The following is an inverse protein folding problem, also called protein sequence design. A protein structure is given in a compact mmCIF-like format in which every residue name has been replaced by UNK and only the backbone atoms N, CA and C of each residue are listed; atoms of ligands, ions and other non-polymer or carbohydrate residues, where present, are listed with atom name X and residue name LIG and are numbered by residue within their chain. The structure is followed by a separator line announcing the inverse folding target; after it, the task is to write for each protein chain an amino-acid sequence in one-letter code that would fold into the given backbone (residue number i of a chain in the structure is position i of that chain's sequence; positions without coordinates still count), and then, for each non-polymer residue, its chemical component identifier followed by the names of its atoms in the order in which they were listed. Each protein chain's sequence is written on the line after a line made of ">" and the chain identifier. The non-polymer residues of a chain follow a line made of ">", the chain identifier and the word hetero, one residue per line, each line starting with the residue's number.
data_IF_611730858119
#
_entry.id   IF_611730858119
#
_cell.length_a   1.000
_cell.length_b   1.000
_cell.length_c   1.000
_cell.angle_alpha   90.00
_cell.angle_beta   90.00
_cell.angle_gamma   90.00
#
_symmetry.space_group_name_H-M   'P 1'
#
loop_
_entity.id
_entity.type
_entity.pdbx_description
1 polymer ?
#
# COMPACT_ATOMS: atom_id res chain seq x y z
N UNK A 1 -35.41 13.29 7.44
CA UNK A 1 -35.30 11.99 6.70
C UNK A 1 -33.51 11.33 6.97
N UNK A 2 -33.38 10.67 7.75
CA UNK A 2 -31.86 10.26 7.72
C UNK A 2 -31.34 9.51 6.69
N UNK A 3 -30.29 10.36 5.54
CA UNK A 3 -29.41 9.61 4.62
C UNK A 3 -29.10 8.38 5.29
N UNK A 4 -29.33 7.18 4.49
CA UNK A 4 -29.09 5.81 5.04
C UNK A 4 -27.18 5.64 4.73
N UNK A 5 -26.51 6.05 5.43
CA UNK A 5 -24.77 5.82 4.73
C UNK A 5 -24.56 4.61 4.34
N UNK A 6 -24.63 4.96 3.07
CA UNK A 6 -24.44 3.54 1.90
C UNK A 6 -23.06 2.86 1.78
N UNK A 7 -22.02 4.12 2.04
CA UNK A 7 -20.33 3.67 1.61
C UNK A 7 -19.67 3.40 2.60
N UNK A 8 -18.50 3.04 3.14
CA UNK A 8 -17.96 2.99 3.99
C UNK A 8 -16.82 4.03 4.25
N UNK A 9 -17.00 4.84 3.25
CA UNK A 9 -16.23 6.35 3.04
C UNK A 9 -17.12 7.17 3.80
N UNK A 10 -18.71 7.33 3.34
CA UNK A 10 -19.58 8.06 4.06
C UNK A 10 -19.57 8.01 5.71
N UNK A 11 -19.63 6.81 6.37
CA UNK A 11 -19.11 6.25 7.62
C UNK A 11 -18.22 6.67 7.99
N UNK A 12 -17.35 6.60 7.39
CA UNK A 12 -15.71 6.74 8.40
C UNK A 12 -15.22 8.36 8.23
N UNK A 13 -15.63 8.99 6.78
CA UNK A 13 -14.86 10.66 6.71
C UNK A 13 -16.08 11.38 6.43
N UNK A 14 -17.36 11.46 6.10
CA UNK A 14 -18.18 12.01 6.08
C UNK A 14 -17.62 13.88 6.62
N UNK A 15 -17.55 13.91 7.98
CA UNK A 15 -17.23 14.81 8.42
C UNK A 15 -15.90 15.54 8.31
N UNK A 16 -15.01 14.75 7.50
CA UNK A 16 -13.55 15.23 6.39
C UNK A 16 -14.08 15.64 5.55
N UNK A 17 -15.21 15.60 4.88
CA UNK A 17 -15.14 15.67 3.29
C UNK A 17 -16.11 17.27 3.25
N UNK A 18 -17.27 16.94 4.16
CA UNK A 18 -17.85 17.98 4.55
C UNK A 18 -16.83 19.36 4.75
N UNK A 19 -15.87 18.90 5.36
CA UNK A 19 -14.71 20.26 6.03
C UNK A 19 -13.98 20.80 5.00
N UNK A 20 -13.86 20.35 3.84
CA UNK A 20 -13.31 21.13 2.33
C UNK A 20 -13.97 22.35 2.23
N UNK A 21 -12.84 23.21 2.68
CA UNK A 21 -13.54 24.97 2.46
C UNK A 21 -12.98 24.96 1.25
N UNK A 22 -12.77 24.16 0.26
CA UNK A 22 -12.35 24.60 -1.69
C UNK A 22 -11.39 25.25 -1.90
N UNK A 23 -10.42 25.98 -0.97
CA UNK A 23 -9.77 26.90 -0.70
C UNK A 23 -8.43 26.36 -1.68
N UNK A 24 -8.04 25.22 -2.39
CA UNK A 24 -7.32 25.25 -3.32
C UNK A 24 -5.89 24.93 -2.80
N UNK A 25 -5.43 24.88 -1.67
CA UNK A 25 -4.01 24.43 -1.28
C UNK A 25 -3.56 23.25 -1.62
N UNK A 26 -4.60 22.51 -1.74
CA UNK A 26 -4.26 21.09 -2.29
C UNK A 26 -4.05 20.94 -3.74
N UNK A 27 -4.40 21.95 -4.57
CA UNK A 27 -3.92 22.09 -5.96
C UNK A 27 -2.95 22.84 -6.22
N UNK A 28 -2.08 23.74 -5.53
CA UNK A 28 -0.74 24.22 -5.59
C UNK A 28 0.24 23.08 -5.72
N UNK A 29 0.06 21.89 -4.82
CA UNK A 29 0.88 20.74 -4.42
C UNK A 29 0.45 19.35 -4.91
N UNK A 30 -0.24 19.55 -6.14
CA UNK A 30 -0.98 18.11 -6.09
C UNK A 30 -0.20 17.86 -8.05
N UNK A 31 0.90 16.90 -8.07
CA UNK A 31 1.30 16.80 -8.81
C UNK A 31 0.38 16.08 -10.21
N UNK A 32 -1.02 15.51 -9.94
CA UNK A 32 -1.87 15.42 -11.08
C UNK A 32 -2.13 16.39 -11.72
N UNK A 33 -2.81 17.52 -10.75
CA UNK A 33 -3.03 18.37 -11.30
C UNK A 33 -2.41 19.35 -11.81
N UNK A 34 -0.84 19.35 -11.56
CA UNK A 34 0.01 19.94 -12.53
C UNK A 34 0.04 19.19 -13.96
N UNK A 35 0.40 18.16 -14.03
CA UNK A 35 0.18 17.81 -15.21
C UNK A 35 -1.13 17.87 -16.26
N UNK A 36 -2.61 17.86 -15.54
CA UNK A 36 -3.65 17.71 -16.00
C UNK A 36 -4.28 19.06 -16.30
N UNK A 37 -3.91 19.70 -15.44
CA UNK A 37 -5.03 20.75 -15.28
C UNK A 37 -6.49 20.88 -14.88
N UNK A 38 -7.21 19.68 -14.85
CA UNK A 38 -8.11 18.88 -14.53
C UNK A 38 -8.66 19.09 -12.79
N UNK A 39 -9.60 19.70 -12.70
CA UNK A 39 -10.11 20.22 -11.17
C UNK A 39 -10.59 19.40 -10.58
N UNK A 40 -11.27 18.15 -10.74
CA UNK A 40 -11.91 17.02 -10.95
C UNK A 40 -10.63 16.20 -10.41
N UNK A 41 -9.76 16.31 -11.04
CA UNK A 41 -8.14 15.75 -10.64
C UNK A 41 -7.80 15.62 -9.25
N UNK A 42 -7.90 16.79 -8.87
CA UNK A 42 -7.09 17.06 -7.50
C UNK A 42 -8.06 17.01 -6.47
N UNK A 43 -7.53 17.04 -5.19
CA UNK A 43 -8.27 16.80 -3.71
C UNK A 43 -9.79 17.32 -3.57
N UNK A 44 -9.64 18.65 -3.92
CA UNK A 44 -10.51 19.36 -3.63
C UNK A 44 -11.97 18.79 -4.61
N UNK A 45 -11.42 18.60 -6.21
CA UNK A 45 -12.75 18.16 -6.79
C UNK A 45 -13.11 16.47 -6.20
N UNK A 46 -12.25 15.64 -5.72
CA UNK A 46 -12.56 14.40 -5.33
C UNK A 46 -13.57 14.98 -4.28
N UNK A 47 -13.27 15.87 -2.86
CA UNK A 47 -13.98 16.07 -2.14
C UNK A 47 -15.76 16.55 -2.71
N UNK A 48 -15.24 17.38 -3.63
CA UNK A 48 -17.12 17.76 -4.38
C UNK A 48 -18.12 16.44 -4.65
N UNK A 49 -16.84 15.38 -5.79
CA UNK A 49 -17.55 14.36 -6.06
C UNK A 49 -17.74 13.85 -5.11
N UNK A 50 -17.25 13.30 -4.21
CA UNK A 50 -17.92 12.24 -3.13
C UNK A 50 -18.28 13.09 -2.30
N UNK A 51 -18.95 14.30 -2.05
CA UNK A 51 -19.74 14.88 -1.29
C UNK A 51 -21.59 14.56 -2.31
N UNK A 52 -21.33 14.82 -3.81
CA UNK A 52 -22.27 14.22 -4.79
C UNK A 52 -22.74 13.16 -4.48
N UNK A 53 -21.89 11.95 -4.07
CA UNK A 53 -21.89 10.58 -3.71
C UNK A 53 -22.70 10.91 -2.48
N UNK A 54 -22.30 11.37 -1.28
CA UNK A 54 -23.29 11.58 0.07
C UNK A 54 -24.49 12.04 0.14
N UNK A 55 -24.43 13.65 -0.95
CA UNK A 55 -25.95 14.07 -1.12
C UNK A 55 -26.77 13.21 -2.05
N UNK A 56 -26.35 12.02 -2.38
CA UNK A 56 -27.93 11.01 -3.48
C UNK A 56 -27.43 11.17 -4.61
N UNK A 57 -26.57 12.31 -5.16
CA UNK A 57 -27.19 13.02 -6.61
C UNK A 57 -26.65 12.15 -8.24
N UNK A 58 -25.47 10.97 -6.87
CA UNK A 58 -24.92 10.00 -7.94
C UNK A 58 -24.48 9.38 -7.02
N UNK A 59 -24.00 8.07 -7.73
CA UNK A 59 -23.49 6.89 -7.13
C UNK A 59 -21.71 6.27 -7.68
N UNK A 60 -20.95 6.23 -6.71
CA UNK A 60 -20.23 5.36 -7.19
C UNK A 60 -19.78 4.37 -8.37
N UNK A 61 -19.16 4.92 -9.28
CA UNK A 61 -19.58 4.20 -10.68
C UNK A 61 -18.17 4.57 -11.45
N UNK A 62 -18.46 3.85 -12.66
CA UNK A 62 -17.26 3.78 -13.63
C UNK A 62 -16.65 4.74 -14.33
N UNK A 63 -17.72 6.03 -14.30
CA UNK A 63 -16.94 7.21 -15.16
C UNK A 63 -16.01 8.02 -13.83
N UNK A 64 -16.28 7.69 -12.22
CA UNK A 64 -15.14 8.02 -11.44
C UNK A 64 -13.99 7.73 -11.01
N UNK A 65 -13.84 6.24 -12.06
CA UNK A 65 -12.55 5.30 -11.90
C UNK A 65 -11.20 6.37 -11.98
N UNK A 66 -11.64 7.33 -13.27
CA UNK A 66 -10.36 8.55 -13.74
C UNK A 66 -10.43 9.56 -12.69
N UNK A 67 -11.25 9.70 -12.06
CA UNK A 67 -10.88 10.83 -10.98
C UNK A 67 -10.33 10.14 -9.76
N UNK A 68 -10.94 8.72 -8.97
CA UNK A 68 -10.33 8.59 -8.03
C UNK A 68 -9.01 7.93 -8.32
N UNK A 69 -8.73 6.98 -8.99
CA UNK A 69 -7.66 5.83 -8.96
C UNK A 69 -6.39 7.05 -10.00
N UNK A 70 -6.50 8.11 -10.31
CA UNK A 70 -5.08 8.95 -10.87
C UNK A 70 -4.27 9.26 -9.29
N UNK A 71 -5.18 9.54 -8.53
CA UNK A 71 -4.78 9.63 -6.67
C UNK A 71 -3.24 8.82 -6.62
N UNK A 72 -1.71 9.31 -6.59
CA UNK A 72 -0.79 8.69 -5.81
C UNK A 72 -0.66 8.24 -4.44
N UNK A 73 -2.46 8.70 -3.82
CA UNK A 73 -1.45 8.49 -2.04
C UNK A 73 -0.69 9.58 -1.78
N UNK A 74 -0.06 10.43 -2.18
CA UNK A 74 1.10 11.23 -1.88
C UNK A 74 0.98 12.23 -0.84
N UNK A 75 -0.12 11.95 0.10
CA UNK A 75 -0.24 12.91 1.39
C UNK A 75 0.20 14.33 1.08
N UNK A 76 0.70 15.12 0.11
CA UNK A 76 1.37 16.44 0.01
C UNK A 76 -0.13 16.97 -0.17
N UNK A 77 -1.75 16.92 -0.66
CA UNK A 77 -3.22 17.87 -0.17
C UNK A 77 -3.20 17.32 1.44
N UNK A 78 -3.12 16.27 2.20
CA UNK A 78 -3.19 16.69 3.28
C UNK A 78 -2.29 17.71 4.52
N UNK A 79 -0.94 17.45 3.80
CA UNK A 79 -0.07 17.94 4.51
C UNK A 79 -0.16 19.10 4.36
N UNK A 80 -0.94 19.95 3.50
CA UNK A 80 -0.99 21.35 3.11
C UNK A 80 -2.19 21.47 3.49
N UNK A 81 -3.14 20.82 4.21
CA UNK A 81 -4.58 21.21 4.40
C UNK A 81 -5.10 21.94 5.71
N UNK A 82 -5.21 23.08 5.60
CA UNK A 82 -5.67 23.98 6.66
C UNK A 82 -6.81 23.38 7.66
N UNK A 83 -7.97 23.17 6.78
CA UNK A 83 -9.04 22.11 7.51
C UNK A 83 -8.63 20.86 7.47
N UNK A 84 -7.04 20.08 7.34
CA UNK A 84 -6.79 18.93 8.25
C UNK A 84 -7.30 17.73 7.44
N UNK A 85 -7.95 17.87 6.53
CA UNK A 85 -8.44 16.60 5.55
C UNK A 85 -7.45 15.68 4.85
N UNK A 86 -7.51 14.56 5.73
CA UNK A 86 -7.09 13.46 5.04
C UNK A 86 -7.40 12.73 3.59
N UNK A 87 -7.17 13.38 2.81
CA UNK A 87 -7.81 12.79 1.19
C UNK A 87 -7.34 11.69 0.99
N UNK A 88 -5.95 11.18 1.05
CA UNK A 88 -5.40 9.55 1.00
C UNK A 88 -6.43 8.85 1.26
N UNK A 89 -6.45 9.08 2.80
CA UNK A 89 -7.64 8.04 3.57
C UNK A 89 -8.72 7.65 2.91
N UNK A 90 -9.15 8.87 2.76
CA UNK A 90 -10.81 8.97 2.10
C UNK A 90 -11.20 8.44 0.55
N UNK A 91 -9.98 8.62 0.16
CA UNK A 91 -9.56 7.88 -1.27
C UNK A 91 -9.51 6.46 -1.32
N UNK A 92 -8.73 6.26 -0.60
CA UNK A 92 -7.91 4.19 -0.44
C UNK A 92 -9.94 4.22 0.25
N UNK A 93 -10.41 4.68 1.29
CA UNK A 93 -11.87 3.86 1.35
C UNK A 93 -12.86 4.28 0.19
N UNK A 94 -12.83 5.07 -0.49
CA UNK A 94 -13.82 5.44 -1.44
C UNK A 94 -13.72 4.20 -2.38
N UNK A 95 -12.10 3.93 -2.79
CA UNK A 95 -11.97 2.72 -3.97
C UNK A 95 -12.15 1.50 -3.15
N UNK A 96 -11.58 0.77 -2.25
CA UNK A 96 -12.44 0.15 -1.07
C UNK A 96 -13.88 -0.51 -1.81
N UNK A 97 -14.70 0.75 -1.21
CA UNK A 97 -16.21 1.02 -1.63
C UNK A 97 -16.46 0.70 -3.39
N UNK A 98 -15.78 1.08 -3.88
CA UNK A 98 -15.71 1.09 -5.60
C UNK A 98 -15.86 -0.24 -6.13
N UNK A 99 -14.87 -0.91 -5.23
CA UNK A 99 -14.57 -2.63 -5.34
C UNK A 99 -15.76 -3.28 -5.09
N UNK A 100 -16.16 -2.90 -3.75
CA UNK A 100 -17.26 -3.86 -3.51
C UNK A 100 -17.99 -3.75 -4.19
N UNK A 101 -18.63 -2.68 -4.63
CA UNK A 101 -19.45 -2.42 -5.57
C UNK A 101 -19.72 -3.31 -7.02
N UNK A 102 -18.49 -3.92 -6.97
CA UNK A 102 -18.13 -4.23 -8.68
C UNK A 102 -17.57 -3.21 -9.76
N UNK A 103 -16.85 -2.10 -9.08
CA UNK A 103 -16.64 -0.79 -9.98
C UNK A 103 -15.07 -0.88 -9.77
N UNK A 104 -13.73 -1.93 -10.27
CA UNK A 104 -12.58 -1.45 -10.15
C UNK A 104 -12.02 -0.60 -11.51
N UNK A 105 -10.63 -0.49 -11.60
CA UNK A 105 -9.71 0.03 -12.42
C UNK A 105 -9.68 -0.99 -13.18
N UNK A 106 -9.49 -1.83 -14.45
CA UNK A 106 -9.35 -3.24 -14.93
C UNK A 106 -7.64 -3.39 -14.82
N UNK A 107 -6.72 -2.35 -14.51
CA UNK A 107 -5.63 -2.74 -14.13
C UNK A 107 -5.02 -3.61 -12.86
N UNK A 108 -5.67 -2.70 -11.97
CA UNK A 108 -5.88 -2.90 -10.06
C UNK A 108 -6.83 -4.72 -10.20
N UNK A 109 -7.69 -4.58 -10.69
CA UNK A 109 -8.32 -6.39 -11.20
C UNK A 109 -7.34 -7.36 -11.36
N UNK A 110 -6.84 -6.65 -12.60
CA UNK A 110 -5.39 -7.51 -12.87
C UNK A 110 -4.60 -7.49 -12.53
N UNK A 111 -4.05 -6.68 -11.52
CA UNK A 111 -3.03 -7.03 -10.55
C UNK A 111 -3.66 -7.87 -9.64
N UNK A 112 -4.56 -7.90 -8.89
CA UNK A 112 -5.22 -8.68 -7.81
C UNK A 112 -5.25 -10.33 -8.40
N UNK A 113 -5.46 -10.25 -9.96
CA UNK A 113 -5.49 -11.93 -10.39
C UNK A 113 -4.40 -11.98 -10.53
N UNK A 114 -3.38 -11.28 -10.71
CA UNK A 114 -2.01 -11.50 -11.09
C UNK A 114 -1.38 -12.00 -9.71
N UNK A 115 -1.89 -11.21 -8.85
CA UNK A 115 -1.13 -11.21 -7.40
C UNK A 115 -1.80 -12.91 -6.68
N UNK A 116 -2.57 -13.46 -6.92
CA UNK A 116 -3.20 -14.62 -6.64
C UNK A 116 -3.02 -16.11 -7.43
N UNK A 117 -2.14 -15.85 -8.81
CA UNK A 117 -1.96 -16.80 -9.69
C UNK A 117 -0.41 -16.78 -9.65
N UNK A 118 0.83 -15.59 -8.99
CA UNK A 118 1.63 -15.88 -9.03
C UNK A 118 2.71 -15.33 -8.07
N UNK A 119 1.33 -15.33 -7.08
CA UNK A 119 1.92 -14.64 -5.64
C UNK A 119 2.88 -13.39 -5.71
N UNK A 120 2.66 -12.19 -6.71
CA UNK A 120 3.33 -11.17 -7.11
C UNK A 120 2.72 -10.19 -8.15
N UNK A 121 2.77 -9.37 -7.92
CA UNK A 121 1.76 -8.57 -8.50
C UNK A 121 2.15 -7.55 -10.33
N UNK A 122 3.19 -8.23 -10.93
CA UNK A 122 3.76 -8.14 -11.69
C UNK A 122 3.15 -9.55 -12.84
N UNK A 123 3.21 -10.32 -12.03
CA UNK A 123 2.92 -12.17 -12.93
C UNK A 123 3.87 -12.97 -13.24
N UNK A 124 5.02 -12.40 -13.04
CA UNK A 124 6.32 -13.23 -13.26
C UNK A 124 6.14 -14.48 -12.63
N UNK A 125 6.94 -15.05 -13.23
CA UNK A 125 7.71 -16.40 -12.69
C UNK A 125 8.80 -16.67 -12.14
N UNK A 126 9.90 -15.70 -12.83
CA UNK A 126 11.32 -15.67 -12.65
C UNK A 126 11.66 -14.92 -12.56
N UNK A 127 11.93 -14.52 -10.38
CA UNK A 127 12.50 -13.90 -9.81
C UNK A 127 13.91 -14.29 -10.06
N UNK A 128 15.23 -12.92 -10.21
CA UNK A 128 16.09 -12.59 -9.85
C UNK A 128 16.68 -13.93 -8.58
N UNK A 129 17.75 -14.77 -9.05
CA UNK A 129 18.54 -15.12 -7.93
C UNK A 129 19.44 -14.74 -7.30
N UNK A 130 19.26 -13.90 -5.96
CA UNK A 130 20.41 -13.54 -5.35
C UNK A 130 21.40 -14.36 -4.89
N UNK A 131 21.71 -15.84 -5.06
CA UNK A 131 22.61 -16.82 -4.67
C UNK A 131 22.85 -16.65 -3.14
N UNK A 132 21.88 -16.49 -1.93
CA UNK A 132 22.07 -16.46 -0.93
C UNK A 132 20.98 -17.39 -0.08
N UNK A 133 21.24 -17.73 0.97
CA UNK A 133 21.04 -19.20 2.07
C UNK A 133 19.28 -18.43 1.83
N UNK A 134 18.52 -19.72 1.83
CA UNK A 134 17.23 -19.45 2.09
C UNK A 134 16.14 -20.06 3.40
N UNK A 135 15.82 -19.98 3.82
CA UNK A 135 15.19 -20.80 5.43
C UNK A 135 15.91 -21.27 6.23
N UNK A 136 17.07 -20.67 6.20
CA UNK A 136 18.00 -21.07 7.40
C UNK A 136 17.64 -20.27 9.06
N UNK A 137 18.47 -20.94 10.09
CA UNK A 137 17.97 -20.10 11.37
C UNK A 137 18.98 -19.33 11.11
N UNK A 138 18.44 -17.85 11.49
CA UNK A 138 19.59 -16.61 11.64
C UNK A 138 18.53 -15.77 12.49
N UNK A 139 19.20 -14.87 12.95
CA UNK A 139 18.84 -13.88 13.61
C UNK A 139 18.04 -12.77 12.86
N UNK A 140 18.28 -12.56 11.49
CA UNK A 140 17.48 -11.78 10.59
C UNK A 140 17.48 -12.06 9.68
N UNK A 141 15.73 -11.51 9.51
CA UNK A 141 15.50 -12.08 7.51
C UNK A 141 15.58 -10.43 6.77
N UNK A 142 16.07 -10.93 5.97
CA UNK A 142 16.08 -9.87 4.49
C UNK A 142 15.16 -9.91 3.63
N UNK A 143 13.66 -9.31 3.97
CA UNK A 143 12.46 -9.52 2.79
C UNK A 143 13.16 -8.71 1.69
N UNK A 144 13.06 -9.50 0.56
CA UNK A 144 13.75 -8.56 -0.54
C UNK A 144 12.00 -8.35 -0.86
N UNK A 145 11.18 -8.30 -0.93
CA UNK A 145 9.93 -8.71 -1.56
C UNK A 145 9.73 -7.90 -3.40
N UNK A 146 8.28 -8.39 -3.29
CA UNK A 146 8.27 -8.48 -4.91
C UNK A 146 8.45 -7.29 -5.88
N UNK A 147 9.00 -6.19 -5.37
CA UNK A 147 9.78 -5.04 -6.29
C UNK A 147 11.50 -5.41 -6.23
N UNK A 148 11.82 -5.47 -5.12
CA UNK A 148 13.72 -6.37 -5.30
C UNK A 148 13.81 -7.14 -6.41
N UNK A 149 12.52 -8.15 -6.14
CA UNK A 149 13.15 -9.36 -7.04
C UNK A 149 12.58 -8.99 -8.28
N UNK A 150 12.02 -8.00 -8.89
CA UNK A 150 11.70 -8.03 -10.18
C UNK A 150 11.67 -6.65 -10.75
N UNK A 151 12.21 -5.80 -10.01
CA UNK A 151 12.60 -4.14 -10.81
C UNK A 151 13.84 -3.81 -10.03
N UNK A 152 14.15 -4.22 -8.98
CA UNK A 152 15.09 -3.54 -7.74
C UNK A 152 16.13 -4.71 -7.94
N UNK A 153 16.62 -5.22 -8.26
CA UNK A 153 17.58 -6.23 -8.47
C UNK A 153 18.76 -5.85 -7.98
N UNK A 154 19.31 -4.45 -8.90
CA UNK A 154 20.76 -4.01 -8.74
C UNK A 154 20.88 -3.52 -6.97
N UNK A 155 20.10 -2.97 -6.52
CA UNK A 155 19.73 -2.11 -5.19
C UNK A 155 19.50 -3.40 -4.37
N UNK A 156 18.56 -4.50 -4.45
CA UNK A 156 18.86 -5.81 -3.38
C UNK A 156 20.02 -6.33 -3.41
N UNK A 157 20.75 -6.71 -4.51
CA UNK A 157 22.11 -6.65 -4.38
C UNK A 157 23.02 -6.31 -3.33
N UNK A 158 23.07 -5.11 -3.72
CA UNK A 158 24.00 -3.92 -3.05
C UNK A 158 23.54 -4.11 -1.75
N UNK A 159 22.46 -4.28 -1.20
CA UNK A 159 22.28 -4.46 0.21
C UNK A 159 22.66 -5.13 1.14
N UNK A 160 21.78 -7.06 0.00
CA UNK A 160 22.64 -8.35 0.39
C UNK A 160 24.61 -8.08 0.98
N UNK A 161 25.44 -7.69 -0.29
CA UNK A 161 26.72 -7.18 -0.42
C UNK A 161 26.99 -6.44 0.98
N UNK A 162 26.39 -5.40 1.23
CA UNK A 162 26.32 -4.55 2.55
C UNK A 162 26.28 -5.68 3.79
N UNK A 163 24.98 -6.51 3.82
CA UNK A 163 24.85 -6.95 4.90
C UNK A 163 25.90 -8.46 5.08
N UNK A 164 26.25 -8.85 4.14
CA UNK A 164 27.41 -9.61 3.92
C UNK A 164 28.72 -9.06 4.87
N UNK A 165 28.77 -7.83 3.97
CA UNK A 165 29.88 -7.59 4.65
C UNK A 165 30.05 -6.73 5.91
N UNK A 166 29.26 -6.58 6.65
CA UNK A 166 28.76 -6.36 7.59
C UNK A 166 28.69 -7.63 9.18
N UNK A 167 28.72 -8.81 7.92
CA UNK A 167 28.49 -10.25 9.43
C UNK A 167 27.42 -10.24 9.42
N UNK A 168 26.48 -9.91 9.23
CA UNK A 168 24.51 -9.95 9.84
C UNK A 168 24.31 -11.25 9.56
N UNK A 169 24.59 -11.88 10.40
CA UNK A 169 23.43 -13.17 10.63
C UNK A 169 21.89 -13.10 9.85
N UNK A 170 21.66 -12.97 8.66
CA UNK A 170 20.54 -13.53 8.31
C UNK A 170 20.50 -14.75 7.22
N UNK A 171 18.88 -14.51 6.60
CA UNK A 171 18.75 -15.70 5.98
C UNK A 171 17.59 -14.49 4.62
N UNK A 172 17.50 -15.54 3.87
CA UNK A 172 16.45 -15.15 2.63
C UNK A 172 15.26 -15.71 2.87
N UNK A 173 14.19 -15.78 2.46
CA UNK A 173 13.04 -16.83 2.35
C UNK A 173 12.53 -17.04 1.49
N UNK A 174 11.42 -18.16 1.05
CA UNK A 174 10.70 -18.21 -0.11
C UNK A 174 9.09 -17.82 0.07
N UNK A 175 9.55 -16.32 0.40
CA UNK A 175 8.78 -15.13 0.63
C UNK A 175 7.33 -14.96 -0.76
N UNK A 176 6.07 -14.23 -0.63
CA UNK A 176 5.77 -13.99 -1.72
C UNK A 176 4.50 -12.64 -1.16
N UNK A 177 4.34 -11.96 -2.20
CA UNK A 177 4.08 -10.70 -2.13
C UNK A 177 3.65 -10.48 -0.75
N UNK A 178 3.89 -9.15 -0.29
CA UNK A 178 3.62 -8.65 1.18
C UNK A 178 1.58 -7.91 0.89
N UNK A 179 1.38 -7.93 0.26
CA UNK A 179 0.01 -7.75 -0.88
C UNK A 179 -0.53 -6.39 -0.41
N UNK A 180 0.34 -5.61 0.43
CA UNK A 180 -0.30 -4.33 0.93
C UNK A 180 -0.50 -3.40 -0.37
N UNK A 181 -0.90 -3.49 -1.32
CA UNK A 181 -0.31 -2.33 -2.46
C UNK A 181 -2.02 -2.79 -2.43
N UNK A 182 -2.58 -3.85 -2.41
CA UNK A 182 -4.02 -3.87 -2.92
C UNK A 182 -5.07 -2.89 -1.79
N UNK A 183 -4.81 -2.57 -0.64
CA UNK A 183 -5.36 -1.73 -0.13
C UNK A 183 -5.48 -0.22 -0.43
N UNK A 184 -4.38 0.10 -1.36
CA UNK A 184 -4.52 1.34 -1.64
C UNK A 184 -5.43 1.38 -2.56
N UNK A 185 -5.49 0.57 -3.63
CA UNK A 185 -6.33 0.24 -4.95
C UNK A 185 -7.81 -0.31 -4.63
N UNK A 186 -8.46 -0.49 -3.64
CA UNK A 186 -9.54 -0.86 -3.16
C UNK A 186 -9.61 -2.48 -2.66
N UNK A 187 -8.57 -3.18 -3.09
CA UNK A 187 -8.61 -4.37 -3.05
C UNK A 187 -8.09 -4.58 -1.48
N UNK A 188 -8.15 -6.57 -1.19
CA UNK A 188 -8.47 -7.03 0.29
C UNK A 188 -6.78 -7.21 0.34
N UNK A 189 -6.06 -7.21 1.61
CA UNK A 189 -5.08 -8.19 1.90
C UNK A 189 -5.37 -9.41 1.56
N UNK A 190 -4.81 -10.67 0.86
CA UNK A 190 -4.46 -11.85 0.49
C UNK A 190 -4.24 -12.17 1.71
N UNK A 191 -5.20 -12.80 3.13
CA UNK A 191 -4.28 -13.21 3.46
C UNK A 191 -3.65 -14.88 3.66
N UNK A 192 -3.68 -15.55 2.68
CA UNK A 192 -2.98 -17.18 2.39
C UNK A 192 -1.55 -16.18 2.04
N UNK A 193 -1.18 -15.61 1.77
CA UNK A 193 0.30 -14.81 1.16
C UNK A 193 0.53 -14.21 2.86
N UNK A 194 -0.52 -13.68 3.39
CA UNK A 194 0.43 -12.84 4.57
C UNK A 194 1.19 -14.35 5.43
N UNK A 195 0.22 -14.98 5.64
CA UNK A 195 0.17 -16.80 6.01
C UNK A 195 1.62 -17.24 6.02
N UNK A 196 1.49 -17.51 4.99
CA UNK A 196 2.92 -17.63 4.34
C UNK A 196 4.27 -17.58 4.88
N UNK A 197 4.33 -15.94 4.52
CA UNK A 197 4.90 -15.30 5.29
C UNK A 197 5.18 -15.23 6.49
N UNK A 198 4.27 -14.94 6.93
CA UNK A 198 4.68 -15.09 8.79
C UNK A 198 5.16 -16.23 9.06
N UNK A 199 4.85 -17.64 8.78
CA UNK A 199 5.08 -18.61 9.16
C UNK A 199 6.43 -19.04 8.55
N UNK A 200 6.67 -18.64 6.98
CA UNK A 200 8.10 -18.70 6.90
C UNK A 200 8.85 -17.69 7.58
N UNK A 201 8.77 -16.86 8.38
CA UNK A 201 9.55 -15.79 8.94
C UNK A 201 9.65 -16.60 10.61
N UNK A 202 8.45 -17.06 11.30
CA UNK A 202 8.35 -17.54 12.09
C UNK A 202 9.63 -19.12 12.27
N UNK A 203 9.68 -19.66 11.39
CA UNK A 203 10.30 -20.98 11.03
C UNK A 203 11.50 -20.63 10.86
N UNK A 204 12.39 -19.24 10.57
CA UNK A 204 13.52 -19.09 10.60
C UNK A 204 14.40 -18.72 12.21
N UNK A 205 12.95 -18.42 13.19
CA UNK A 205 13.65 -17.60 14.46
C UNK A 205 14.55 -16.36 14.73
N UNK A 206 14.11 -15.55 13.25
CA UNK A 206 14.65 -14.12 13.22
C UNK A 206 13.62 -13.41 14.34
N UNK A 207 14.28 -12.69 14.60
CA UNK A 207 14.27 -11.49 15.65
C UNK A 207 13.73 -10.34 15.25
N UNK A 208 14.26 -10.11 14.05
CA UNK A 208 14.02 -8.76 13.00
C UNK A 208 13.90 -9.19 11.66
N UNK A 209 13.16 -8.66 11.31
CA UNK A 209 12.96 -8.25 9.48
C UNK A 209 13.32 -7.15 8.77
N UNK A 210 14.51 -7.52 7.64
CA UNK A 210 14.71 -6.35 6.91
C UNK A 210 14.30 -6.34 6.02
N UNK A 211 13.49 -4.71 5.46
CA UNK A 211 12.72 -4.89 4.15
C UNK A 211 13.95 -4.03 3.38
N UNK A 212 13.79 -4.04 2.12
CA UNK A 212 14.63 -2.82 1.28
C UNK A 212 13.49 -1.89 0.62
N UNK A 213 12.33 -2.89 0.67
CA UNK A 213 10.68 -1.69 0.35
C UNK A 213 10.35 -1.14 1.01
N UNK A 214 10.06 0.00 1.03
CA UNK A 214 9.17 1.02 2.30
C UNK A 214 7.85 0.61 2.13
N UNK A 215 7.36 -0.06 1.19
CA UNK A 215 5.79 -0.53 0.76
C UNK A 215 5.47 -1.58 1.67
N UNK A 216 6.96 -2.29 1.59
CA UNK A 216 6.66 -3.74 2.72
C UNK A 216 6.79 -3.51 3.92
N UNK A 217 7.63 -2.10 4.69
CA UNK A 217 8.38 -2.18 5.95
C UNK A 217 6.61 -1.32 6.39
N UNK A 218 6.20 -0.38 5.92
CA UNK A 218 4.40 -0.25 6.37
C UNK A 218 3.85 -1.31 6.29
N UNK A 219 3.95 -1.89 5.30
CA UNK A 219 2.21 -3.07 5.14
C UNK A 219 3.03 -3.73 6.15
N UNK A 220 4.55 -4.30 6.83
CA UNK A 220 4.52 -5.42 8.04
C UNK A 220 4.49 -4.73 9.12
N UNK A 221 4.02 -3.28 9.22
CA UNK A 221 4.16 -2.51 10.32
C UNK A 221 2.58 -2.12 10.96
N UNK A 222 1.79 -1.40 9.90
CA UNK A 222 0.92 -1.03 9.81
C UNK A 222 -0.69 -2.10 9.87
N UNK A 223 -0.03 -3.05 9.01
CA UNK A 223 -1.25 -3.94 8.68
C UNK A 223 -1.54 -4.94 10.00
N UNK A 224 -2.93 -5.20 10.02
CA UNK A 224 -3.51 -5.70 11.26
C UNK A 224 -3.43 -7.54 10.83
N UNK A 225 -3.46 -7.64 9.70
CA UNK A 225 -3.19 -9.20 9.12
C UNK A 225 -1.38 -9.43 9.49
N UNK A 226 -0.52 -8.60 9.90
CA UNK A 226 0.91 -8.82 10.08
C UNK A 226 1.27 -8.79 11.44
N UNK A 227 0.16 -8.52 12.35
CA UNK A 227 0.07 -7.90 13.86
C UNK A 227 0.72 -9.09 14.29
N UNK A 228 0.68 -10.36 14.37
CA UNK A 228 1.26 -11.33 14.70
C UNK A 228 2.82 -11.47 15.20
N UNK A 229 3.74 -10.93 13.62
CA UNK A 229 4.83 -10.75 14.54
C UNK A 229 5.39 -10.20 15.11
N UNK A 230 4.36 -8.79 15.52
CA UNK A 230 4.76 -7.51 16.07
C UNK A 230 4.27 -8.08 17.85
N UNK A 231 3.05 -8.81 17.98
CA UNK A 231 3.15 -9.94 18.86
C UNK A 231 3.85 -10.72 19.49
N UNK A 232 4.21 -11.37 18.40
CA UNK A 232 5.77 -12.75 19.24
C UNK A 232 7.08 -11.50 19.13
N UNK A 233 7.42 -10.25 19.25
CA UNK A 233 8.31 -9.96 19.20
C UNK A 233 9.12 -9.44 18.26
N UNK A 234 8.82 -9.67 16.92
CA UNK A 234 9.63 -9.43 15.65
C UNK A 234 9.67 -8.34 15.32
N UNK A 235 10.41 -7.08 15.46
CA UNK A 235 10.88 -6.19 14.76
C UNK A 235 11.13 -6.22 13.56
N UNK A 236 10.21 -5.03 12.75
CA UNK A 236 10.36 -5.10 11.14
C UNK A 236 10.78 -4.12 10.57
N UNK A 237 11.84 -3.68 10.01
CA UNK A 237 12.75 -2.28 10.12
C UNK A 237 13.10 -2.03 8.47
N UNK A 238 13.17 -0.75 7.68
CA UNK A 238 13.77 -0.94 6.85
C UNK A 238 15.35 -0.59 6.77
N UNK A 239 15.96 -1.06 5.69
CA UNK A 239 17.47 -1.26 5.60
C UNK A 239 17.94 -0.02 5.81
N UNK A 240 17.83 1.01 5.31
CA UNK A 240 17.85 2.70 5.98
C UNK A 240 17.93 3.22 7.74
N UNK A 241 16.87 2.46 8.23
CA UNK A 241 17.04 2.46 9.40
C UNK A 241 17.80 1.00 10.25
N UNK A 242 17.74 -0.01 9.87
CA UNK A 242 18.78 -0.93 10.04
C UNK A 242 20.22 -0.23 9.98
N UNK A 243 20.91 0.57 9.39
CA UNK A 243 22.25 0.99 8.55
C UNK A 243 22.36 2.04 9.56
N UNK A 244 21.31 2.65 10.08
CA UNK A 244 21.27 3.93 11.13
C UNK A 244 21.72 3.39 12.34
N UNK A 245 21.54 2.00 13.10
CA UNK A 245 21.84 1.67 14.18
C UNK A 245 23.20 1.07 14.24
#
# INVERSE_FOLDING_TARGET
>A
MGLKMKYGFERKFRDQVLRCSSCGFCQAVCPIFGLTFRPALNARGKMLVLQEVMDGDTELNQEMIETLFQCTTCANCSTNCPSGVSVPDIIKEARKDMVAAGVGHPAFIGMNEALKMRHNIYGEEEPEDFERERNRKADYVYFIGCVGSFREDEATMESLDLLDRLKVDYTLIDEVCCSGVLEDVGHRINRDLVNKNVELIFATGAKKVITGCPYCFRTFNDADSYKGLRDAGVKVVHISQFLKD
#
